data_IF_974491994578
#
_entry.id   IF_974491994578
#
_cell.length_a   1.000
_cell.length_b   1.000
_cell.length_c   1.000
_cell.angle_alpha   90.00
_cell.angle_beta   90.00
_cell.angle_gamma   90.00
#
_symmetry.space_group_name_H-M   'P 1'
#
loop_
_entity.id
_entity.type
_entity.pdbx_description
1 polymer ?
#
# COMPACT_ATOMS: atom_id res chain seq x y z
N UNK A 1 20.88 27.32 -1.36
CA UNK A 1 21.84 26.95 -0.89
C UNK A 1 22.44 25.53 -1.09
N UNK A 2 24.00 25.27 -1.57
CA UNK A 2 24.52 24.17 -2.24
C UNK A 2 24.89 23.05 -0.90
N UNK A 3 25.27 23.35 0.37
CA UNK A 3 25.43 22.83 1.49
C UNK A 3 24.49 22.03 2.21
N UNK A 4 22.92 22.69 1.53
CA UNK A 4 21.17 22.11 2.06
C UNK A 4 21.73 20.67 1.97
N UNK A 5 22.06 19.76 2.71
CA UNK A 5 21.75 18.10 2.83
C UNK A 5 20.95 17.65 1.40
N UNK A 6 19.43 17.94 2.37
CA UNK A 6 18.47 17.49 1.75
C UNK A 6 18.21 17.78 0.11
N UNK A 7 18.28 19.46 -0.06
CA UNK A 7 18.52 20.09 -1.08
C UNK A 7 19.60 19.33 -2.56
N UNK A 8 20.71 18.83 -2.05
CA UNK A 8 21.74 17.91 -2.68
C UNK A 8 21.36 16.49 -2.59
N UNK A 9 20.51 15.67 -1.84
CA UNK A 9 19.66 15.01 -2.37
C UNK A 9 18.80 14.44 -3.45
N UNK A 10 17.92 15.61 -3.50
CA UNK A 10 17.09 16.04 -4.41
C UNK A 10 17.53 16.31 -5.81
N UNK A 11 18.73 17.14 -5.77
CA UNK A 11 19.17 17.66 -6.99
C UNK A 11 20.33 16.36 -7.35
N UNK A 12 20.19 15.06 -6.54
CA UNK A 12 21.23 13.67 -7.05
C UNK A 12 20.04 12.73 -8.03
N UNK A 13 18.80 13.28 -7.68
CA UNK A 13 18.43 12.78 -8.31
C UNK A 13 17.03 13.03 -9.44
N UNK A 14 17.23 14.41 -9.45
CA UNK A 14 16.99 14.75 -10.74
C UNK A 14 18.20 14.95 -11.93
N UNK A 15 19.29 15.35 -10.97
CA UNK A 15 19.91 15.62 -12.26
C UNK A 15 21.16 14.16 -12.82
N UNK A 16 20.28 12.82 -12.45
CA UNK A 16 21.52 11.82 -12.73
C UNK A 16 22.82 12.20 -12.28
N UNK A 17 23.11 12.90 -11.70
CA UNK A 17 24.73 12.98 -11.11
C UNK A 17 25.00 12.73 -10.10
N UNK A 18 25.79 11.04 -10.32
CA UNK A 18 26.40 10.48 -8.81
C UNK A 18 27.26 11.21 -8.14
N UNK A 19 28.21 12.24 -8.60
CA UNK A 19 29.48 12.58 -8.14
C UNK A 19 28.96 14.22 -6.85
N UNK A 20 27.86 14.21 -7.20
CA UNK A 20 27.30 15.29 -5.93
C UNK A 20 26.73 14.12 -4.69
N UNK A 21 26.41 12.96 -4.25
CA UNK A 21 25.83 12.64 -3.52
C UNK A 21 26.08 12.58 -2.07
N UNK A 22 25.79 13.13 -0.76
CA UNK A 22 26.00 12.98 0.15
C UNK A 22 26.95 11.62 0.52
N UNK A 23 27.81 11.25 1.00
CA UNK A 23 28.75 10.34 1.11
C UNK A 23 27.49 9.56 2.17
N UNK A 24 26.55 7.99 1.75
CA UNK A 24 26.05 7.50 2.59
C UNK A 24 27.01 6.23 3.63
N UNK A 25 26.86 6.98 5.19
CA UNK A 25 27.93 6.09 5.95
C UNK A 25 26.55 5.22 6.25
N UNK A 26 26.76 3.97 5.98
CA UNK A 26 26.59 2.80 6.53
C UNK A 26 26.76 2.59 7.98
N UNK A 27 25.58 2.06 8.65
CA UNK A 27 25.82 1.97 9.83
C UNK A 27 26.49 0.62 10.12
N UNK A 28 27.56 0.62 11.22
CA UNK A 28 27.88 -1.00 10.94
C UNK A 28 27.04 -1.88 12.38
N UNK A 29 26.90 -3.04 12.15
CA UNK A 29 26.67 -4.12 12.63
C UNK A 29 27.07 -4.11 13.53
N UNK A 30 26.04 -4.25 15.33
CA UNK A 30 27.10 -4.77 16.62
C UNK A 30 27.97 -6.51 16.73
N UNK A 31 28.48 -5.99 17.29
CA UNK A 31 29.34 -7.30 17.40
C UNK A 31 28.49 -8.66 17.64
N UNK A 32 28.37 -9.60 17.32
CA UNK A 32 28.15 -11.12 17.06
C UNK A 32 26.70 -10.31 16.17
N UNK A 33 26.19 -9.64 15.68
CA UNK A 33 24.91 -9.74 14.87
C UNK A 33 25.31 -9.86 13.34
N UNK A 34 24.96 -10.71 12.59
CA UNK A 34 24.95 -11.11 11.32
C UNK A 34 24.71 -9.85 10.39
N UNK A 35 25.34 -9.32 9.74
CA UNK A 35 24.80 -8.37 8.92
C UNK A 35 24.12 -8.12 8.00
N UNK A 36 23.64 -9.38 7.52
CA UNK A 36 22.23 -9.71 7.20
C UNK A 36 20.52 -9.23 7.85
N UNK A 37 21.06 -10.00 8.76
CA UNK A 37 19.63 -9.19 10.05
C UNK A 37 19.90 -8.13 10.66
N UNK A 38 20.94 -7.71 10.56
CA UNK A 38 21.22 -5.78 10.87
C UNK A 38 20.18 -5.27 10.19
N UNK A 39 20.59 -5.44 8.29
CA UNK A 39 20.50 -4.80 7.81
C UNK A 39 18.21 -4.89 7.47
N UNK A 40 18.30 -5.82 7.38
CA UNK A 40 16.69 -6.16 7.32
C UNK A 40 15.81 -5.57 8.56
N UNK A 41 16.47 -5.37 9.40
CA UNK A 41 16.09 -4.57 10.84
C UNK A 41 16.29 -3.11 10.68
N UNK A 42 16.82 -2.98 9.66
CA UNK A 42 16.90 -1.14 9.46
C UNK A 42 16.60 -0.58 8.05
N UNK A 43 16.11 -1.74 7.21
CA UNK A 43 15.17 -1.54 6.80
C UNK A 43 13.67 -1.45 6.82
N UNK A 44 13.41 -2.53 8.11
CA UNK A 44 12.03 -2.09 8.59
C UNK A 44 11.65 -1.31 9.57
N UNK A 45 12.81 -0.45 10.04
CA UNK A 45 12.72 0.54 10.49
C UNK A 45 12.42 1.93 9.46
N UNK A 46 13.40 1.50 8.47
CA UNK A 46 13.17 2.83 7.62
C UNK A 46 11.58 3.04 7.16
N UNK A 47 10.90 1.54 6.69
CA UNK A 47 9.76 1.59 5.88
C UNK A 47 8.62 2.17 7.06
N UNK A 48 9.04 1.10 8.38
CA UNK A 48 8.17 1.53 9.99
C UNK A 48 7.78 3.27 9.73
N UNK A 49 9.15 4.16 9.79
CA UNK A 49 8.89 5.89 9.86
C UNK A 49 8.46 6.14 8.99
N UNK A 50 8.51 6.09 7.44
CA UNK A 50 7.31 6.03 5.75
C UNK A 50 5.75 5.89 6.57
N UNK A 51 5.82 4.87 7.08
CA UNK A 51 4.15 4.93 7.15
C UNK A 51 3.92 5.36 8.59
N UNK A 52 4.67 5.46 9.21
CA UNK A 52 4.18 6.14 10.83
C UNK A 52 4.10 7.43 9.81
N UNK A 53 4.62 7.64 9.20
CA UNK A 53 4.39 9.57 9.13
C UNK A 53 3.28 9.66 8.18
N UNK A 54 2.72 8.45 7.11
CA UNK A 54 1.50 8.82 5.94
C UNK A 54 0.29 8.81 7.44
N UNK A 55 0.26 7.75 8.00
CA UNK A 55 -0.42 7.70 9.29
C UNK A 55 -0.61 8.92 10.05
N UNK A 56 0.19 9.82 10.22
CA UNK A 56 0.24 10.39 11.38
C UNK A 56 0.44 12.17 10.64
N UNK A 57 0.40 12.54 9.61
CA UNK A 57 0.58 13.15 9.10
C UNK A 57 -0.37 13.79 7.84
N UNK A 58 -0.74 12.65 7.33
CA UNK A 58 -1.76 12.79 5.98
C UNK A 58 -2.91 12.03 6.17
N UNK A 59 -3.00 10.63 6.39
CA UNK A 59 -4.17 10.05 6.65
C UNK A 59 -5.26 10.88 7.73
N UNK A 60 -6.34 11.00 7.29
CA UNK A 60 -7.42 12.20 7.85
C UNK A 60 -8.71 11.05 8.73
N UNK A 61 -9.49 11.24 8.99
CA UNK A 61 -10.34 10.73 9.83
C UNK A 61 -11.63 9.56 8.45
N UNK A 62 -11.61 10.35 7.76
CA UNK A 62 -12.68 9.45 6.67
C UNK A 62 -11.42 8.20 5.84
N UNK A 63 -9.89 8.43 6.05
CA UNK A 63 -9.39 7.12 5.53
C UNK A 63 -8.50 7.51 4.24
N UNK A 64 -8.43 8.88 4.05
CA UNK A 64 -7.79 8.56 2.73
C UNK A 64 -6.65 9.74 3.07
N UNK A 65 -5.43 9.54 2.36
CA UNK A 65 -4.42 10.31 2.83
C UNK A 65 -3.88 11.54 1.68
N UNK A 66 -4.62 11.63 1.06
CA UNK A 66 -4.58 13.45 -0.02
C UNK A 66 -4.43 13.11 -1.49
N UNK A 67 -4.34 11.98 -1.93
CA UNK A 67 -3.83 11.55 -3.12
C UNK A 67 -5.28 11.54 -3.96
N UNK A 68 -6.10 11.47 -3.25
CA UNK A 68 -7.07 10.67 -3.72
C UNK A 68 -7.51 9.16 -3.37
N UNK A 69 -8.74 8.51 -3.26
CA UNK A 69 -8.75 7.00 -2.71
C UNK A 69 -8.20 6.10 -3.70
N UNK A 70 -8.25 6.48 -4.98
CA UNK A 70 -7.43 5.93 -6.17
C UNK A 70 -5.70 5.54 -5.62
N UNK A 71 -4.92 6.62 -5.59
CA UNK A 71 -3.68 6.85 -5.43
C UNK A 71 -3.09 6.53 -4.23
N UNK A 72 -4.46 6.75 -3.24
CA UNK A 72 -4.08 5.95 -1.78
C UNK A 72 -3.93 4.45 -1.58
N UNK A 73 -4.49 4.04 -2.33
CA UNK A 73 -4.46 2.48 -2.71
C UNK A 73 -3.60 1.72 -3.07
N UNK A 74 -2.82 2.59 -4.01
CA UNK A 74 -1.92 2.08 -4.38
C UNK A 74 -0.81 2.34 -3.56
N UNK A 75 -0.31 3.58 -2.87
CA UNK A 75 0.20 3.65 -1.76
C UNK A 75 0.55 2.65 -0.76
N UNK A 76 -0.59 2.42 -0.50
CA UNK A 76 -0.53 1.19 0.47
C UNK A 76 -0.52 -0.34 -0.01
N UNK A 77 0.31 -0.88 -0.90
CA UNK A 77 -0.33 -1.81 -1.62
C UNK A 77 0.48 -2.84 -0.78
N UNK A 78 1.94 -2.18 -0.09
CA UNK A 78 2.65 -3.03 0.57
C UNK A 78 2.87 -3.10 1.91
N UNK A 79 1.46 -2.46 2.08
CA UNK A 79 1.29 -2.00 3.97
C UNK A 79 0.85 -3.32 4.59
N UNK A 80 0.08 -4.26 3.78
CA UNK A 80 -0.55 -5.40 4.41
C UNK A 80 0.99 -6.24 4.53
N UNK A 81 1.76 -6.49 3.65
CA UNK A 81 2.90 -7.25 3.51
C UNK A 81 4.02 -6.84 5.20
N UNK A 82 3.84 -5.62 5.56
CA UNK A 82 4.25 -5.19 6.54
C UNK A 82 3.66 -5.47 8.40
N UNK A 83 2.13 -5.31 7.98
CA UNK A 83 1.54 -5.92 9.27
C UNK A 83 1.74 -7.31 9.39
N UNK A 84 1.75 -8.36 8.27
CA UNK A 84 2.28 -9.59 8.21
C UNK A 84 3.65 -10.10 9.00
N UNK A 85 4.07 -8.97 8.73
CA UNK A 85 5.60 -9.45 9.07
C UNK A 85 6.04 -9.03 10.79
N UNK A 86 4.63 -8.69 11.56
CA UNK A 86 4.57 -7.78 12.97
C UNK A 86 5.13 -6.57 12.78
N UNK A 87 5.02 -5.12 11.99
CA UNK A 87 5.35 -4.00 11.98
C UNK A 87 3.97 -3.59 12.53
N UNK A 88 3.41 -2.91 13.61
CA UNK A 88 2.84 -2.58 14.31
C UNK A 88 1.10 -3.04 13.34
N UNK A 89 1.20 -4.49 13.75
CA UNK A 89 0.05 -5.17 12.73
C UNK A 89 -1.43 -4.07 13.41
N UNK A 90 -1.56 -3.79 14.40
CA UNK A 90 -2.86 -3.20 14.77
C UNK A 90 -3.50 -1.91 14.34
N UNK A 91 -2.34 -0.69 14.38
CA UNK A 91 -2.04 0.39 13.92
C UNK A 91 -2.00 0.33 12.16
N UNK A 92 -1.49 -0.77 11.27
CA UNK A 92 -1.49 -1.02 10.19
C UNK A 92 -3.21 -1.65 9.34
N UNK A 93 -3.25 -2.22 10.61
CA UNK A 93 -5.08 -2.88 9.87
C UNK A 93 -6.25 -1.63 10.33
N UNK A 94 -5.96 -1.05 11.48
CA UNK A 94 -6.48 -0.27 11.65
C UNK A 94 -6.64 1.10 10.39
N UNK A 95 -5.63 1.70 9.87
CA UNK A 95 -5.24 2.36 9.03
C UNK A 95 -5.94 2.43 7.99
N UNK A 96 -5.50 0.79 7.45
CA UNK A 96 -6.01 0.08 5.76
C UNK A 96 -7.71 -0.18 5.70
N UNK A 97 -8.06 -0.55 6.67
CA UNK A 97 -9.58 -0.55 7.51
C UNK A 97 -10.38 0.81 6.92
N UNK A 98 -9.77 1.76 7.35
CA UNK A 98 -10.27 3.21 7.37
C UNK A 98 -9.99 3.34 5.69
N UNK A 99 -8.89 3.21 5.21
CA UNK A 99 -8.90 3.66 4.14
C UNK A 99 -9.84 2.34 2.82
N UNK A 100 -9.98 1.02 3.10
CA UNK A 100 -10.99 0.40 2.43
C UNK A 100 -12.43 0.81 2.94
N UNK A 101 -12.93 1.35 3.90
CA UNK A 101 -14.19 1.63 4.76
C UNK A 101 -14.76 3.18 3.43
N UNK A 102 -13.29 3.98 3.43
CA UNK A 102 -13.32 5.22 2.44
C UNK A 102 -13.74 5.00 0.70
N UNK A 103 -13.15 3.83 0.34
CA UNK A 103 -13.78 3.19 -1.10
C UNK A 103 -14.67 2.30 -1.26
N UNK A 104 -15.60 1.73 -0.25
CA UNK A 104 -16.48 1.69 -0.85
C UNK A 104 -17.87 2.58 -0.17
N UNK A 105 -17.60 3.38 0.58
CA UNK A 105 -18.29 4.28 0.93
C UNK A 105 -18.50 5.57 -0.09
N UNK A 106 -17.47 5.72 -0.53
CA UNK A 106 -17.23 6.38 -2.06
C UNK A 106 -18.26 6.53 -3.21
N UNK A 107 -18.06 5.03 -3.09
CA UNK A 107 -18.39 4.03 -4.78
C UNK A 107 -17.27 3.88 -5.96
N UNK A 108 -16.26 3.65 -5.10
CA UNK A 108 -15.17 3.52 -5.88
C UNK A 108 -15.62 2.11 -6.16
N UNK A 109 -15.87 1.19 -5.42
CA UNK A 109 -16.12 -0.14 -5.67
C UNK A 109 -17.71 -0.16 -5.50
N UNK A 110 -18.24 -0.46 -6.43
CA UNK A 110 -19.87 -1.35 -6.35
C UNK A 110 -20.40 -2.88 -6.94
N UNK A 111 -21.13 -3.13 -6.44
CA UNK A 111 -21.67 -4.35 -6.79
C UNK A 111 -20.13 -5.43 -7.14
N UNK A 112 -19.05 -5.14 -6.13
CA UNK A 112 -17.60 -5.95 -6.27
C UNK A 112 -16.61 -5.52 -7.01
N UNK A 113 -17.04 -4.58 -8.43
CA UNK A 113 -16.24 -4.03 -9.17
C UNK A 113 -15.59 -2.68 -8.93
N UNK A 114 -14.67 -2.42 -9.34
CA UNK A 114 -14.36 -0.57 -9.30
C UNK A 114 -14.69 -0.25 -10.44
N UNK A 115 -15.11 1.06 -10.16
CA UNK A 115 -15.85 2.09 -11.00
C UNK A 115 -14.96 2.82 -12.05
N UNK A 116 -13.97 2.43 -12.12
CA UNK A 116 -12.72 3.61 -12.25
C UNK A 116 -13.12 2.91 -14.25
N UNK A 117 -12.86 4.03 -14.57
CA UNK A 117 -13.04 3.74 -16.53
C UNK A 117 -11.97 4.72 -17.15
N UNK A 118 -11.32 4.79 -16.67
CA UNK A 118 -9.67 5.08 -17.31
C UNK A 118 -8.91 4.11 -18.09
N UNK A 119 -8.73 2.69 -17.75
CA UNK A 119 -7.92 1.80 -18.20
C UNK A 119 -7.96 0.52 -17.70
N UNK A 120 -8.34 -0.39 -18.04
CA UNK A 120 -7.96 -1.76 -17.36
C UNK A 120 -6.94 -1.39 -16.18
N UNK A 121 -5.61 -1.33 -16.61
CA UNK A 121 -4.28 -1.56 -15.12
C UNK A 121 -5.20 -0.75 -13.73
N UNK A 122 -5.77 1.01 -14.03
CA UNK A 122 -6.03 1.31 -12.78
C UNK A 122 -7.64 0.83 -12.25
N UNK A 123 -8.12 0.08 -13.26
CA UNK A 123 -9.20 -0.52 -12.84
C UNK A 123 -9.05 -1.66 -11.75
N UNK A 124 -7.89 -2.36 -11.78
CA UNK A 124 -7.21 -3.73 -11.43
C UNK A 124 -6.41 -3.01 -10.03
N UNK A 125 -5.56 -1.89 -10.35
CA UNK A 125 -4.60 -1.85 -9.28
C UNK A 125 -5.46 -1.25 -8.05
N UNK A 126 -6.53 0.17 -8.43
CA UNK A 126 -6.68 0.91 -7.39
C UNK A 126 -8.26 0.21 -7.29
N UNK A 127 -9.02 -1.07 -7.52
CA UNK A 127 -10.64 -1.45 -6.69
C UNK A 127 -10.17 -2.95 -6.23
N UNK A 128 -9.49 -3.54 -6.80
CA UNK A 128 -9.35 -4.86 -5.83
C UNK A 128 -8.21 -5.42 -5.04
N UNK A 129 -6.95 -4.47 -5.58
CA UNK A 129 -6.05 -4.96 -4.24
C UNK A 129 -6.08 -4.39 -2.62
N UNK A 130 -6.77 -3.20 -2.78
CA UNK A 130 -7.09 -2.87 -1.28
C UNK A 130 -8.38 -4.12 -0.54
N UNK A 131 -8.85 -4.85 -1.39
CA UNK A 131 -9.92 -5.27 -0.29
C UNK A 131 -9.61 -7.11 -0.04
N UNK A 132 -8.75 -7.71 -1.07
CA UNK A 132 -7.90 -8.95 -1.29
C UNK A 132 -6.65 -8.64 0.01
N UNK A 133 -6.31 -7.52 0.51
CA UNK A 133 -5.59 -7.29 1.38
C UNK A 133 -6.24 -7.80 2.99
N UNK A 134 -7.30 -7.04 2.93
CA UNK A 134 -8.33 -7.59 3.82
C UNK A 134 -8.28 -8.41 4.68
N UNK A 135 -8.65 -9.68 3.53
CA UNK A 135 -8.77 -10.87 3.66
C UNK A 135 -7.97 -11.64 4.97
N UNK A 136 -6.86 -11.46 4.92
CA UNK A 136 -5.97 -11.69 5.44
C UNK A 136 -5.79 -11.24 6.43
N UNK A 137 -5.78 -9.69 6.69
CA UNK A 137 -5.54 -8.74 8.27
C UNK A 137 -6.82 -9.21 8.82
N UNK A 138 -8.02 -9.19 8.24
CA UNK A 138 -9.58 -9.10 9.02
C UNK A 138 -9.97 -10.51 9.01
N UNK A 139 -8.94 -11.62 8.77
CA UNK A 139 -9.72 -12.90 8.75
C UNK A 139 -11.26 -12.97 9.46
N UNK A 140 -12.14 -13.12 8.94
CA UNK A 140 -13.72 -13.98 9.76
C UNK A 140 -14.42 -12.54 10.01
N UNK A 141 -14.07 -11.38 9.44
CA UNK A 141 -14.58 -10.28 9.50
C UNK A 141 -16.00 -10.31 8.24
N UNK A 142 -17.42 -9.79 8.92
CA UNK A 142 -18.46 -10.01 7.92
C UNK A 142 -18.61 -9.63 6.96
N UNK A 143 -17.91 -7.98 6.92
CA UNK A 143 -17.84 -7.29 6.55
C UNK A 143 -16.73 -7.36 5.12
N UNK A 144 -15.71 -7.71 5.80
CA UNK A 144 -14.63 -8.31 4.69
C UNK A 144 -15.10 -9.29 3.73
N UNK A 145 -15.38 -10.71 4.27
CA UNK A 145 -16.17 -11.47 3.06
C UNK A 145 -17.33 -11.09 2.73
N UNK A 146 -18.29 -9.96 2.84
CA UNK A 146 -19.41 -9.74 2.33
C UNK A 146 -18.77 -8.73 0.87
N UNK A 147 -17.54 -8.21 1.19
CA UNK A 147 -17.14 -7.53 -0.13
C UNK A 147 -16.52 -8.29 -0.81
N UNK A 148 -15.79 -9.17 -0.47
CA UNK A 148 -14.79 -10.26 -1.49
C UNK A 148 -15.80 -10.84 -1.97
N UNK A 149 -16.75 -11.56 -1.60
CA UNK A 149 -17.71 -12.42 -1.95
C UNK A 149 -18.73 -11.42 -3.35
N UNK A 150 -18.96 -10.27 -3.01
CA UNK A 150 -19.96 -9.21 -3.92
C UNK A 150 -18.54 -9.49 -5.07
N UNK A 151 -17.08 -9.38 -5.04
CA UNK A 151 -16.38 -9.13 -6.08
C UNK A 151 -16.54 -10.66 -6.69
N UNK A 152 -16.44 -11.32 -5.97
CA UNK A 152 -16.33 -13.39 -6.90
C UNK A 152 -17.55 -13.28 -7.65
N UNK A 153 -18.74 -12.97 -6.89
CA UNK A 153 -19.96 -13.08 -7.72
C UNK A 153 -19.83 -12.30 -8.81
N UNK A 154 -19.20 -11.09 -8.78
CA UNK A 154 -19.50 -10.05 -9.98
C UNK A 154 -18.48 -10.58 -11.31
N UNK A 155 -17.36 -10.87 -10.67
CA UNK A 155 -16.28 -12.20 -11.79
C UNK A 155 -17.16 -12.88 -12.89
N UNK A 156 -18.12 -14.35 -11.99
CA UNK A 156 -18.49 -14.89 -12.52
C UNK A 156 -19.66 -14.83 -13.19
N UNK A 157 -20.10 -13.72 -13.03
CA UNK A 157 -21.48 -12.98 -13.58
C UNK A 157 -21.10 -12.46 -15.06
N UNK A 158 -20.04 -11.59 -14.94
CA UNK A 158 -19.93 -10.08 -15.64
C UNK A 158 -18.79 -10.33 -16.36
N UNK A 159 -17.67 -10.89 -15.50
CA UNK A 159 -16.61 -10.70 -16.43
C UNK A 159 -15.61 -12.13 -17.14
N UNK A 160 -16.31 -13.30 -16.53
CA UNK A 160 -15.83 -14.82 -17.26
C UNK A 160 -17.57 -15.15 -18.12
N UNK A 161 -16.33 -15.08 -19.41
CA UNK A 161 -17.68 -15.47 -20.02
C UNK A 161 -17.55 -16.79 -20.54
N UNK A 162 -17.94 -18.00 -20.70
CA UNK A 162 -17.85 -18.96 -21.46
C UNK A 162 -18.07 -18.87 -22.87
N UNK A 163 -17.02 -19.71 -23.55
CA UNK A 163 -16.86 -19.75 -25.05
C UNK A 163 -17.80 -20.67 -25.91
N UNK A 164 -18.21 -20.73 -26.61
CA UNK A 164 -19.64 -21.77 -27.29
C UNK A 164 -18.62 -22.99 -27.21
N UNK A 165 -17.55 -23.62 -26.32
CA UNK A 165 -17.12 -24.89 -25.96
C UNK A 165 -17.29 -25.03 -24.53
N UNK A 166 -17.97 -24.10 -24.00
CA UNK A 166 -17.98 -23.87 -22.32
C UNK A 166 -16.53 -24.05 -21.11
N UNK A 167 -15.57 -23.43 -22.10
CA UNK A 167 -14.54 -22.69 -21.47
C UNK A 167 -14.33 -21.21 -21.06
#
# INVERSE_FOLDING_TARGET
DPEHEQGRLYWNYISYNSQGRPPFQQPQAPDGVPLWAFRQLQDLQHVRRFVDWWIDHRQVEYGDFGGGLSDDSDLVQQWPGLALMGVQPDRLNASLTALSDAIHRNGMVSNGLSTIETDELHAYEEGINADSAMLYLNWGDPLTVERLMATVKAFDERIILPNPQGH
#
